data_IF_611510510114
#
_entry.id   IF_611510510114
#
_cell.length_a   1.000
_cell.length_b   1.000
_cell.length_c   1.000
_cell.angle_alpha   90.00
_cell.angle_beta   90.00
_cell.angle_gamma   90.00
#
_symmetry.space_group_name_H-M   'P 1'
#
loop_
_entity.id
_entity.type
_entity.pdbx_description
1 polymer ?
#
# COMPACT_ATOMS: atom_id res chain seq x y z
N UNK A 1 -15.15 -37.31 72.01
CA UNK A 1 -16.64 -37.00 71.44
C UNK A 1 -17.74 -36.38 72.25
N UNK A 2 -17.52 -36.63 74.06
CA UNK A 2 -17.89 -36.11 74.68
C UNK A 2 -18.79 -34.95 75.17
N UNK A 3 -17.93 -33.94 74.80
CA UNK A 3 -18.57 -32.00 75.09
C UNK A 3 -19.55 -31.48 74.40
N UNK A 4 -19.62 -32.90 73.24
CA UNK A 4 -20.95 -32.06 72.65
C UNK A 4 -22.23 -32.83 73.00
N UNK A 5 -22.41 -33.64 73.73
CA UNK A 5 -23.50 -34.36 74.08
C UNK A 5 -23.99 -33.76 75.56
N UNK A 6 -22.77 -32.96 76.20
CA UNK A 6 -23.58 -32.32 77.51
C UNK A 6 -24.24 -31.18 77.35
N UNK A 7 -24.20 -30.49 76.30
CA UNK A 7 -24.84 -29.20 76.33
C UNK A 7 -25.98 -29.50 76.69
N UNK A 8 -26.63 -27.74 77.53
CA UNK A 8 -28.12 -28.11 77.57
C UNK A 8 -28.47 -27.38 76.14
N UNK A 9 -30.03 -27.43 75.66
CA UNK A 9 -30.44 -27.00 74.40
C UNK A 9 -30.20 -25.24 74.32
N UNK A 10 -30.12 -24.55 75.68
CA UNK A 10 -29.92 -23.15 75.43
C UNK A 10 -28.33 -23.38 75.25
N UNK A 11 -27.90 -23.93 75.95
CA UNK A 11 -25.98 -23.36 75.13
C UNK A 11 -25.62 -23.80 74.27
N UNK A 12 -26.05 -25.29 74.12
CA UNK A 12 -25.91 -25.42 72.75
C UNK A 12 -26.29 -24.26 71.39
N UNK A 13 -27.53 -23.44 71.63
CA UNK A 13 -27.75 -22.66 71.03
C UNK A 13 -26.87 -21.13 70.65
N UNK A 14 -26.46 -20.63 71.80
CA UNK A 14 -25.40 -19.73 72.14
C UNK A 14 -24.43 -20.29 71.54
N UNK A 15 -23.84 -21.49 71.63
CA UNK A 15 -22.40 -21.88 71.04
C UNK A 15 -22.34 -21.47 69.14
N UNK A 16 -23.87 -22.07 68.83
CA UNK A 16 -24.19 -22.04 67.28
C UNK A 16 -24.07 -21.05 67.09
N UNK A 17 -24.63 -19.56 67.73
CA UNK A 17 -24.53 -18.51 67.42
C UNK A 17 -23.34 -17.88 67.28
N UNK A 18 -22.50 -18.05 68.47
CA UNK A 18 -20.78 -17.60 68.42
C UNK A 18 -19.79 -18.51 67.42
N UNK A 19 -20.14 -19.32 66.89
CA UNK A 19 -19.68 -20.26 66.06
C UNK A 19 -20.16 -19.27 64.83
N UNK A 20 -21.41 -19.32 64.75
CA UNK A 20 -21.78 -18.59 63.25
C UNK A 20 -20.93 -17.68 62.84
N UNK A 21 -20.92 -16.41 63.98
CA UNK A 21 -20.52 -15.37 64.38
C UNK A 21 -18.87 -15.22 63.86
N UNK A 22 -18.20 -16.28 64.46
CA UNK A 22 -16.98 -16.47 64.45
C UNK A 22 -16.52 -16.89 62.71
N UNK A 23 -17.62 -17.64 62.02
CA UNK A 23 -17.88 -18.05 60.28
C UNK A 23 -17.81 -17.26 59.90
N UNK A 24 -18.74 -16.26 60.04
CA UNK A 24 -19.04 -14.88 59.32
C UNK A 24 -17.73 -13.77 59.67
N UNK A 25 -17.04 -13.70 60.45
CA UNK A 25 -16.29 -12.67 60.32
C UNK A 25 -15.27 -13.28 59.87
N UNK A 26 -14.58 -14.52 59.65
CA UNK A 26 -13.36 -15.26 58.64
C UNK A 26 -13.75 -15.00 57.58
N UNK A 27 -15.23 -15.38 57.21
CA UNK A 27 -15.16 -15.00 55.95
C UNK A 27 -15.24 -13.78 55.31
N UNK A 28 -15.60 -12.69 56.14
CA UNK A 28 -15.00 -11.05 55.64
C UNK A 28 -13.94 -10.89 55.27
N UNK A 29 -12.76 -11.52 56.56
CA UNK A 29 -11.82 -11.09 56.29
C UNK A 29 -10.47 -11.47 55.36
N UNK A 30 -11.30 -13.02 55.02
CA UNK A 30 -10.75 -13.95 53.68
C UNK A 30 -11.08 -13.19 52.50
N UNK A 31 -12.10 -12.95 52.37
CA UNK A 31 -12.85 -11.82 51.09
C UNK A 31 -11.88 -11.17 50.84
N UNK A 32 -11.51 -10.16 52.22
CA UNK A 32 -11.52 -8.86 52.13
C UNK A 32 -9.39 -8.74 51.46
N UNK A 33 -9.21 -10.39 52.20
CA UNK A 33 -7.84 -10.00 51.49
C UNK A 33 -7.50 -10.64 50.35
N UNK A 34 -8.34 -11.28 49.86
CA UNK A 34 -8.24 -12.24 48.58
C UNK A 34 -8.86 -10.75 47.62
N UNK A 35 -9.44 -9.93 47.80
CA UNK A 35 -10.11 -8.76 46.81
C UNK A 35 -8.95 -7.98 46.93
N UNK A 36 -8.00 -7.66 48.26
CA UNK A 36 -6.79 -6.38 47.95
C UNK A 36 -5.80 -6.81 47.23
N UNK A 37 -5.49 -8.01 47.50
CA UNK A 37 -4.54 -8.75 46.18
C UNK A 37 -4.65 -9.20 44.68
N UNK A 38 -5.57 -8.99 44.42
CA UNK A 38 -6.60 -9.19 43.27
C UNK A 38 -6.79 -7.48 42.57
N UNK A 39 -7.35 -6.56 43.38
CA UNK A 39 -7.31 -4.73 42.69
C UNK A 39 -5.68 -4.52 42.85
N UNK A 40 -4.52 -4.66 43.70
CA UNK A 40 -3.10 -4.27 43.49
C UNK A 40 -2.69 -5.28 42.23
N UNK A 41 -2.88 -6.38 41.72
CA UNK A 41 -2.76 -7.10 40.54
C UNK A 41 -3.09 -6.08 39.27
N UNK A 42 -4.67 -5.50 39.56
CA UNK A 42 -4.99 -5.01 38.15
C UNK A 42 -4.74 -3.75 38.39
N UNK A 43 -4.11 -2.84 39.47
CA UNK A 43 -3.12 -1.25 38.99
C UNK A 43 -2.23 -2.03 38.54
N UNK A 44 -1.26 -2.98 38.85
CA UNK A 44 -0.12 -3.20 38.63
C UNK A 44 -0.11 -3.42 36.53
N UNK A 45 -0.90 -4.21 36.72
CA UNK A 45 -1.25 -4.92 35.24
C UNK A 45 -1.62 -3.24 34.61
N UNK A 46 -2.42 -2.04 35.19
CA UNK A 46 -3.15 -0.89 34.64
C UNK A 46 -1.45 0.04 34.31
N UNK A 47 -0.86 -0.07 35.15
CA UNK A 47 0.33 0.71 35.22
C UNK A 47 0.92 0.50 33.84
N UNK A 48 1.29 -0.99 33.82
CA UNK A 48 2.39 -1.77 33.35
C UNK A 48 1.98 -1.31 31.36
N UNK A 49 0.79 -1.20 31.52
CA UNK A 49 0.04 -1.22 30.39
C UNK A 49 0.27 0.05 29.60
N UNK A 50 -0.18 1.24 30.72
CA UNK A 50 0.06 2.74 30.73
C UNK A 50 0.99 3.04 30.32
N UNK A 51 2.50 2.11 30.65
CA UNK A 51 4.01 2.50 31.21
C UNK A 51 3.91 1.61 29.40
N UNK A 52 3.46 0.94 28.80
CA UNK A 52 3.58 0.67 27.49
C UNK A 52 2.90 0.81 26.14
N UNK A 53 2.18 1.63 26.24
CA UNK A 53 1.52 2.73 25.45
C UNK A 53 2.37 4.08 25.19
N UNK A 54 2.94 4.67 26.89
CA UNK A 54 3.74 5.54 26.35
C UNK A 54 4.73 5.07 25.59
N UNK A 55 5.52 4.16 26.03
CA UNK A 55 6.68 3.97 25.68
C UNK A 55 6.17 3.63 23.16
N UNK A 56 4.96 2.89 23.55
CA UNK A 56 4.63 2.86 21.80
C UNK A 56 4.46 4.50 21.33
N UNK A 57 3.54 5.27 22.13
CA UNK A 57 3.64 6.92 21.32
C UNK A 57 5.07 7.30 21.32
N UNK A 58 5.77 7.01 22.09
CA UNK A 58 6.60 7.74 21.99
C UNK A 58 7.82 7.58 20.72
N UNK A 59 7.81 5.98 20.30
CA UNK A 59 8.44 5.14 19.41
C UNK A 59 7.89 5.64 18.17
N UNK A 60 6.71 5.56 18.16
CA UNK A 60 5.37 6.40 16.92
C UNK A 60 5.61 7.50 16.68
N UNK A 61 5.84 8.28 17.55
CA UNK A 61 6.29 9.92 17.15
C UNK A 61 7.94 9.69 16.59
N UNK A 62 8.67 9.02 17.30
CA UNK A 62 9.84 9.01 16.46
C UNK A 62 10.21 8.74 14.87
N UNK A 63 9.24 7.57 14.69
CA UNK A 63 9.25 6.90 13.34
C UNK A 63 8.42 7.97 12.48
N UNK A 64 7.26 8.34 12.71
CA UNK A 64 6.53 9.39 12.42
C UNK A 64 7.28 10.89 11.66
N UNK A 65 8.43 11.48 12.98
CA UNK A 65 9.00 12.60 12.62
C UNK A 65 10.30 11.98 11.41
N UNK A 66 10.91 10.64 11.84
CA UNK A 66 11.83 10.19 10.70
C UNK A 66 10.90 9.99 9.27
N UNK A 67 9.82 9.90 9.45
CA UNK A 67 9.40 9.93 8.40
C UNK A 67 9.09 11.41 7.31
N UNK A 68 8.45 11.81 8.42
CA UNK A 68 8.07 13.17 7.70
C UNK A 68 9.37 13.96 7.06
N UNK A 69 10.68 13.49 8.19
CA UNK A 69 11.70 14.28 7.47
C UNK A 69 12.16 13.77 6.14
N UNK A 70 12.08 12.51 6.02
CA UNK A 70 12.34 11.99 4.89
C UNK A 70 11.66 12.29 3.38
N UNK A 71 10.69 12.16 3.71
CA UNK A 71 9.28 13.25 2.64
C UNK A 71 9.50 14.60 2.41
N UNK A 72 9.77 15.06 3.47
CA UNK A 72 10.19 16.77 3.35
C UNK A 72 12.09 16.70 2.46
N UNK A 73 12.62 15.26 2.84
CA UNK A 73 13.63 16.04 1.97
C UNK A 73 13.69 14.98 0.41
N UNK A 74 13.07 14.50 0.35
CA UNK A 74 12.62 13.85 -1.13
C UNK A 74 11.87 14.63 -2.15
N UNK A 75 10.74 15.55 -1.11
CA UNK A 75 10.58 16.46 -1.50
C UNK A 75 11.54 17.74 -2.41
N UNK A 76 11.51 18.12 -1.57
CA UNK A 76 12.92 19.55 -1.46
C UNK A 76 13.99 18.85 -2.84
N UNK A 77 14.55 17.27 -2.80
CA UNK A 77 15.24 16.91 -3.70
C UNK A 77 14.73 16.96 -5.03
N UNK A 78 13.28 16.37 -5.18
CA UNK A 78 12.14 16.89 -6.51
C UNK A 78 11.92 18.09 -6.77
N UNK A 79 12.06 18.71 -6.12
CA UNK A 79 11.76 20.38 -6.00
C UNK A 79 13.49 20.71 -7.31
N UNK A 80 14.36 20.87 -6.31
CA UNK A 80 15.78 20.99 -7.19
C UNK A 80 15.32 20.44 -8.32
N UNK A 81 15.55 18.86 -8.61
CA UNK A 81 15.59 18.76 -9.91
C UNK A 81 14.91 18.76 -10.84
N UNK A 82 13.41 19.53 -10.68
CA UNK A 82 12.39 19.86 -11.42
C UNK A 82 13.10 21.48 -11.69
N UNK A 83 13.70 22.22 -11.44
CA UNK A 83 13.92 23.69 -11.69
C UNK A 83 15.62 23.32 -12.26
N UNK A 84 16.54 22.43 -12.23
CA UNK A 84 17.21 21.75 -13.22
C UNK A 84 16.58 21.57 -14.11
N UNK A 85 15.47 20.75 -14.57
CA UNK A 85 14.92 20.52 -15.57
C UNK A 85 13.91 21.68 -16.60
N UNK A 86 13.99 22.32 -15.86
CA UNK A 86 13.36 23.81 -16.38
C UNK A 86 14.22 24.49 -17.26
N UNK A 87 15.61 24.30 -16.60
CA UNK A 87 16.88 25.03 -17.54
C UNK A 87 17.56 24.44 -18.46
N UNK A 88 16.88 22.78 -18.75
CA UNK A 88 17.20 21.80 -19.46
C UNK A 88 16.25 22.27 -20.30
N UNK A 89 15.38 22.19 -20.39
CA UNK A 89 14.33 22.59 -21.08
C UNK A 89 14.14 23.65 -22.12
N UNK A 90 14.61 24.89 -21.38
CA UNK A 90 14.75 26.24 -21.73
C UNK A 90 15.92 26.14 -22.57
N UNK A 91 17.11 25.65 -22.53
CA UNK A 91 18.30 25.22 -23.49
C UNK A 91 17.94 24.48 -24.49
N UNK A 92 17.03 23.15 -24.54
CA UNK A 92 16.40 22.71 -25.61
C UNK A 92 15.71 23.47 -26.38
N UNK A 93 14.89 24.29 -25.51
CA UNK A 93 13.73 25.10 -26.60
C UNK A 93 14.73 26.08 -27.40
N UNK A 94 15.69 26.75 -26.77
CA UNK A 94 16.62 27.41 -27.42
C UNK A 94 16.91 27.22 -28.36
N UNK A 95 17.94 25.90 -28.45
CA UNK A 95 18.17 25.39 -29.29
C UNK A 95 17.30 24.68 -30.39
N UNK A 96 15.89 24.52 -30.52
CA UNK A 96 14.75 24.23 -31.16
C UNK A 96 14.69 25.29 -31.96
N UNK A 97 14.64 26.10 -31.77
CA UNK A 97 14.30 27.65 -32.18
C UNK A 97 15.87 27.76 -33.14
N UNK A 98 16.37 27.75 -32.70
CA UNK A 98 18.12 28.00 -33.54
C UNK A 98 17.89 27.23 -34.81
N UNK A 99 17.69 25.84 -34.81
CA UNK A 99 17.63 24.85 -35.37
C UNK A 99 16.55 25.18 -36.49
N UNK A 100 15.41 25.39 -36.02
CA UNK A 100 14.32 26.02 -37.07
C UNK A 100 14.41 26.89 -37.81
N UNK A 101 15.33 28.08 -37.24
CA UNK A 101 15.77 29.31 -37.85
C UNK A 101 16.96 28.67 -38.78
N UNK A 102 17.82 28.12 -38.23
CA UNK A 102 19.21 27.50 -39.62
C UNK A 102 18.43 26.67 -40.78
N UNK A 103 17.21 25.79 -39.96
CA UNK A 103 16.18 25.10 -41.54
C UNK A 103 15.30 26.05 -42.10
N UNK A 104 15.19 27.12 -41.71
CA UNK A 104 14.37 28.17 -42.35
C UNK A 104 15.23 28.43 -43.31
N UNK A 105 16.51 29.24 -43.22
CA UNK A 105 17.32 29.79 -43.94
C UNK A 105 17.79 28.61 -44.82
N UNK A 106 18.19 27.38 -44.57
CA UNK A 106 18.28 26.61 -45.26
C UNK A 106 17.41 26.30 -46.75
N UNK A 107 16.00 26.48 -46.37
CA UNK A 107 14.82 26.30 -47.06
C UNK A 107 14.04 27.53 -48.20
N UNK A 108 15.03 28.60 -47.73
CA UNK A 108 14.69 29.92 -48.17
C UNK A 108 15.49 29.92 -49.31
N UNK A 109 16.98 29.43 -49.04
CA UNK A 109 17.94 29.16 -50.33
C UNK A 109 17.65 28.50 -51.29
N UNK A 110 16.84 27.64 -51.03
CA UNK A 110 16.44 26.30 -51.73
C UNK A 110 15.13 26.16 -52.46
N UNK A 111 14.50 27.47 -52.20
CA UNK A 111 13.19 27.67 -52.78
C UNK A 111 13.50 29.01 -54.04
N UNK A 112 14.72 29.23 -54.52
CA UNK A 112 15.06 30.41 -55.11
C UNK A 112 15.41 29.05 -56.51
N UNK A 113 15.63 27.85 -56.52
CA UNK A 113 15.53 27.33 -58.02
C UNK A 113 14.83 25.89 -57.87
N UNK A 114 13.86 26.01 -58.80
CA UNK A 114 13.15 24.20 -59.22
C UNK A 114 11.63 24.62 -59.48
N UNK A 115 10.62 24.50 -60.45
CA UNK A 115 9.25 25.09 -60.47
C UNK A 115 8.47 23.95 -59.77
N UNK A 116 7.53 24.97 -59.52
CA UNK A 116 5.87 24.57 -59.55
C UNK A 116 5.70 22.77 -59.98
N UNK A 117 5.22 21.89 -59.16
CA UNK A 117 4.53 20.71 -59.61
C UNK A 117 5.06 19.92 -58.17
N UNK A 118 3.96 19.61 -57.08
CA UNK A 118 3.43 18.08 -56.75
C UNK A 118 3.17 18.86 -54.91
N UNK A 119 1.96 20.22 -54.96
CA UNK A 119 1.49 20.46 -53.39
C UNK A 119 0.50 18.98 -52.83
N UNK A 120 0.94 17.82 -53.03
CA UNK A 120 -0.14 16.77 -52.74
C UNK A 120 0.73 15.69 -52.39
N UNK A 121 1.69 15.53 -51.24
CA UNK A 121 2.24 14.40 -50.55
C UNK A 121 2.94 14.10 -49.27
N UNK A 122 2.72 15.58 -48.62
CA UNK A 122 3.36 15.98 -47.47
C UNK A 122 2.40 15.98 -46.33
N UNK A 123 1.47 15.04 -45.90
CA UNK A 123 0.67 15.23 -44.56
C UNK A 123 0.65 14.00 -44.41
N UNK A 124 1.56 12.75 -43.94
CA UNK A 124 1.36 11.45 -43.46
C UNK A 124 2.66 11.48 -41.73
N UNK A 125 1.33 11.54 -41.15
CA UNK A 125 1.98 11.34 -40.19
C UNK A 125 2.84 12.10 -38.64
N UNK A 126 1.93 13.35 -38.11
CA UNK A 126 2.25 13.73 -36.85
C UNK A 126 0.62 13.72 -36.35
N UNK A 127 0.26 12.77 -36.38
CA UNK A 127 -0.73 11.87 -35.11
C UNK A 127 -0.06 12.04 -33.66
N UNK A 128 0.09 13.12 -33.01
CA UNK A 128 0.51 12.88 -31.77
C UNK A 128 -0.88 12.00 -31.16
N UNK A 129 -0.81 10.63 -31.00
CA UNK A 129 -1.73 10.00 -30.31
C UNK A 129 -2.31 10.21 -28.84
N UNK A 130 -3.57 10.96 -29.02
CA UNK A 130 -4.11 11.86 -27.80
C UNK A 130 -4.24 10.67 -26.62
N UNK A 131 -3.10 9.99 -26.09
CA UNK A 131 -3.91 9.06 -25.04
C UNK A 131 -4.62 9.56 -23.84
N UNK A 132 -5.84 9.24 -23.50
CA UNK A 132 -6.86 9.73 -22.40
C UNK A 132 -6.47 8.67 -21.56
N UNK A 133 -7.32 9.49 -20.77
CA UNK A 133 -7.75 7.93 -18.99
C UNK A 133 -7.95 6.49 -19.15
N UNK A 134 -8.86 6.51 -20.22
CA UNK A 134 -9.14 5.27 -20.55
C UNK A 134 -7.93 4.29 -21.33
N UNK A 135 -7.06 5.03 -21.71
CA UNK A 135 -6.26 4.17 -22.35
C UNK A 135 -5.06 3.46 -21.26
N UNK A 136 -5.13 4.20 -20.19
CA UNK A 136 -4.01 3.64 -19.08
C UNK A 136 -5.50 2.72 -18.36
N UNK A 137 -6.82 2.69 -18.49
CA UNK A 137 -7.56 1.37 -17.75
C UNK A 137 -7.36 0.66 -18.40
N UNK A 138 -7.38 0.49 -20.23
CA UNK A 138 -6.93 -0.15 -21.19
C UNK A 138 -5.84 -0.76 -20.94
N UNK A 139 -4.40 -0.20 -20.94
CA UNK A 139 -2.99 -0.87 -20.07
C UNK A 139 -2.96 -1.21 -19.19
N UNK A 140 -4.09 -1.20 -18.40
CA UNK A 140 -3.73 -2.11 -16.63
C UNK A 140 -4.71 -3.13 -17.49
N UNK A 141 -5.68 -3.40 -18.03
CA UNK A 141 -6.35 -4.63 -18.08
C UNK A 141 -5.62 -5.60 -19.06
N UNK A 142 -4.65 -5.26 -19.36
CA UNK A 142 -3.35 -5.92 -20.57
C UNK A 142 -2.79 -6.27 -19.04
N UNK A 143 -2.05 -5.82 -18.11
CA UNK A 143 -1.51 -6.16 -17.16
C UNK A 143 -1.99 -7.17 -16.36
N UNK A 144 -3.88 -7.12 -15.97
CA UNK A 144 -4.47 -7.64 -15.08
C UNK A 144 -4.82 -9.11 -16.17
N UNK A 145 -5.06 -9.20 -17.22
CA UNK A 145 -4.66 -10.52 -18.50
C UNK A 145 -3.65 -11.50 -18.38
N UNK A 146 -2.67 -10.53 -17.98
CA UNK A 146 -0.95 -11.02 -18.25
C UNK A 146 -1.07 -11.64 -16.58
N UNK A 147 -1.53 -11.07 -15.41
CA UNK A 147 -1.78 -11.78 -13.73
C UNK A 147 -2.43 -12.80 -14.25
N UNK A 148 -3.57 -12.88 -15.10
CA UNK A 148 -5.05 -14.24 -14.71
C UNK A 148 -4.28 -15.07 -15.60
N UNK A 149 -3.48 -15.11 -16.72
CA UNK A 149 -2.76 -15.89 -17.46
C UNK A 149 -1.74 -16.69 -16.73
N UNK A 150 -1.01 -15.95 -16.08
CA UNK A 150 -0.29 -16.85 -15.16
C UNK A 150 -0.81 -17.47 -14.09
N UNK A 151 -1.89 -16.90 -13.72
CA UNK A 151 -2.73 -17.90 -12.13
C UNK A 151 -3.23 -19.07 -12.82
N UNK A 152 -3.55 -19.12 -14.03
CA UNK A 152 -4.49 -20.15 -14.96
C UNK A 152 -2.95 -21.17 -15.42
N UNK A 153 -1.91 -21.25 -15.64
CA UNK A 153 -1.29 -22.03 -16.25
C UNK A 153 -1.48 -23.08 -15.62
N UNK A 154 -1.23 -24.12 -16.55
CA UNK A 154 -1.06 -26.09 -16.21
C UNK A 154 -0.20 -26.55 -15.67
N UNK A 155 1.02 -25.39 -15.39
CA UNK A 155 2.15 -25.86 -14.31
C UNK A 155 1.89 -25.97 -12.76
N UNK A 156 1.02 -25.24 -12.72
CA UNK A 156 0.41 -24.87 -11.50
C UNK A 156 -0.50 -25.71 -10.96
N UNK A 157 0.03 -26.44 -9.51
CA UNK A 157 -0.83 -26.84 -9.01
C UNK A 157 -2.42 -27.31 -8.95
N UNK A 158 -3.28 -27.62 -9.34
CA UNK A 158 -4.92 -27.47 -9.26
C UNK A 158 -5.33 -27.39 -8.10
N UNK A 159 -5.16 -27.75 -6.84
CA UNK A 159 -5.00 -27.31 -5.62
C UNK A 159 -5.19 -25.49 -5.30
N UNK A 160 -3.72 -25.29 -6.15
CA UNK A 160 -3.15 -23.19 -6.26
C UNK A 160 -4.00 -22.64 -6.75
N UNK A 161 -4.08 -23.19 -8.31
CA UNK A 161 -4.67 -22.38 -8.98
C UNK A 161 -6.52 -22.16 -8.33
N UNK A 162 -7.46 -23.24 -7.53
CA UNK A 162 -8.63 -23.35 -7.54
C UNK A 162 -8.22 -22.08 -5.91
N UNK A 163 -7.16 -21.96 -5.28
CA UNK A 163 -6.62 -20.83 -4.23
C UNK A 163 -6.93 -19.59 -4.99
N UNK A 164 -6.36 -19.54 -5.98
CA UNK A 164 -6.40 -18.18 -6.82
C UNK A 164 -7.55 -17.91 -7.48
N UNK A 165 -8.24 -18.65 -8.27
CA UNK A 165 -9.60 -18.54 -8.80
C UNK A 165 -10.29 -17.78 -7.84
N UNK A 166 -10.14 -18.09 -6.33
CA UNK A 166 -11.08 -17.59 -5.11
C UNK A 166 -10.75 -16.20 -5.14
N UNK A 167 -9.71 -15.84 -5.32
CA UNK A 167 -9.64 -14.28 -4.76
C UNK A 167 -10.37 -13.56 -5.26
N UNK A 168 -11.02 -12.27 -4.70
CA UNK A 168 -11.75 -11.27 -4.92
C UNK A 168 -10.85 -10.51 -6.41
N UNK A 169 -11.26 -9.93 -7.06
CA UNK A 169 -11.00 -9.51 -8.47
C UNK A 169 -11.26 -7.98 -8.20
N UNK A 170 -11.44 -7.22 -7.17
CA UNK A 170 -12.03 -6.16 -6.98
C UNK A 170 -10.29 -5.64 -6.59
N UNK A 171 -9.92 -6.17 -6.19
CA UNK A 171 -8.30 -6.09 -5.61
C UNK A 171 -7.51 -7.08 -6.10
N UNK A 172 -6.59 -6.70 -7.07
CA UNK A 172 -5.45 -7.34 -7.47
C UNK A 172 -4.60 -7.94 -6.49
N UNK A 173 -4.33 -6.99 -5.28
CA UNK A 173 -2.99 -7.05 -4.41
C UNK A 173 -3.06 -8.20 -3.83
N UNK A 174 -4.23 -9.19 -3.53
CA UNK A 174 -4.22 -10.13 -2.44
C UNK A 174 -3.88 -11.86 -3.64
N UNK A 175 -4.28 -11.54 -5.07
CA UNK A 175 -3.95 -12.60 -6.32
C UNK A 175 -2.27 -12.51 -6.06
N UNK A 176 -1.88 -11.04 -6.39
CA UNK A 176 -0.57 -10.77 -7.10
C UNK A 176 0.65 -11.29 -5.24
N UNK A 177 0.48 -11.23 -4.19
CA UNK A 177 0.85 -11.38 -3.85
C UNK A 177 1.03 -13.00 -3.07
N UNK A 178 0.02 -13.70 -3.42
CA UNK A 178 -0.09 -15.29 -3.39
C UNK A 178 0.73 -15.63 -4.47
N UNK A 179 0.05 -15.00 -5.47
CA UNK A 179 1.53 -15.19 -6.84
C UNK A 179 2.72 -14.94 -6.68
N UNK A 180 3.34 -14.12 -5.90
CA UNK A 180 4.86 -13.90 -5.13
C UNK A 180 5.08 -14.60 -4.38
N UNK A 181 4.23 -14.96 -3.05
CA UNK A 181 4.51 -16.05 -2.08
C UNK A 181 4.68 -17.69 -2.92
N UNK A 182 3.87 -17.94 -3.59
CA UNK A 182 4.00 -19.06 -4.26
C UNK A 182 5.16 -19.19 -5.65
N UNK A 183 5.61 -18.22 -5.27
CA UNK A 183 6.86 -17.92 -6.90
C UNK A 183 6.85 -18.18 -8.42
N UNK A 184 5.20 -18.02 -8.67
CA UNK A 184 4.63 -17.99 -9.66
C UNK A 184 4.84 -16.55 -10.65
N UNK A 185 5.38 -15.77 -10.12
CA UNK A 185 5.87 -14.29 -10.52
C UNK A 185 6.74 -13.62 -10.08
N UNK A 186 7.66 -13.45 -10.63
CA UNK A 186 8.77 -12.54 -9.84
C UNK A 186 8.57 -11.26 -8.89
N UNK A 187 9.41 -11.54 -7.88
CA UNK A 187 9.34 -10.06 -7.39
C UNK A 187 9.18 -8.69 -8.05
N UNK A 188 9.43 -8.51 -8.99
CA UNK A 188 10.05 -7.41 -9.99
C UNK A 188 8.61 -6.87 -10.65
N UNK A 189 8.21 -8.32 -11.17
CA UNK A 189 6.81 -8.19 -11.89
C UNK A 189 5.48 -7.64 -10.85
N UNK A 190 5.83 -8.03 -9.78
CA UNK A 190 4.91 -8.60 -8.70
C UNK A 190 4.62 -7.00 -7.66
N UNK A 191 5.69 -6.32 -7.86
CA UNK A 191 5.99 -4.70 -7.65
C UNK A 191 5.54 -4.18 -8.85
N UNK A 192 5.88 -4.36 -10.48
CA UNK A 192 5.11 -3.70 -10.96
C UNK A 192 3.58 -3.25 -11.18
N UNK A 193 3.12 -4.78 -11.16
CA UNK A 193 1.67 -5.10 -11.20
C UNK A 193 0.74 -4.18 -10.08
N UNK A 194 1.40 -4.01 -8.66
CA UNK A 194 1.27 -3.42 -7.85
C UNK A 194 1.11 -1.57 -7.99
N UNK A 195 2.45 -1.03 -8.61
CA UNK A 195 2.43 -0.28 -9.00
C UNK A 195 2.01 0.56 -10.08
N UNK A 196 1.44 -0.63 -11.21
CA UNK A 196 0.61 0.14 -11.97
C UNK A 196 -1.10 -0.18 -11.79
N UNK A 197 -1.25 -0.85 -10.55
CA UNK A 197 -2.81 -0.86 -10.25
C UNK A 197 -2.83 0.57 -9.12
N UNK A 198 -2.05 0.96 -8.79
CA UNK A 198 -1.72 1.95 -7.49
C UNK A 198 -1.99 3.55 -8.43
N UNK A 199 -1.37 3.54 -9.95
CA UNK A 199 -1.01 4.42 -10.81
C UNK A 199 -2.59 4.46 -11.10
N UNK A 200 -3.66 3.46 -12.05
CA UNK A 200 -4.83 3.75 -12.25
C UNK A 200 -5.58 3.94 -11.63
N UNK A 201 -5.20 3.12 -9.95
CA UNK A 201 -6.22 4.07 -9.14
C UNK A 201 -6.34 5.61 -8.61
N UNK A 202 -5.24 6.10 -8.86
CA UNK A 202 -4.78 7.21 -8.76
C UNK A 202 -5.92 8.48 -9.60
N UNK A 203 -5.61 7.99 -10.92
CA UNK A 203 -6.36 8.47 -11.90
C UNK A 203 -8.08 8.31 -11.69
N UNK A 204 -8.46 7.03 -10.86
CA UNK A 204 -9.61 6.87 -10.92
C UNK A 204 -10.38 8.26 -10.59
N UNK A 205 -9.99 8.92 -9.66
CA UNK A 205 -11.04 9.99 -8.84
C UNK A 205 -10.57 11.28 -9.27
N UNK A 206 -9.41 11.46 -10.09
CA UNK A 206 -8.79 12.97 -10.41
C UNK A 206 -9.73 13.03 -11.81
N UNK A 207 -9.50 14.71 -11.14
CA UNK A 207 -9.91 15.43 -12.63
C UNK A 207 -9.22 15.58 -14.08
N UNK A 208 -8.01 15.64 -13.26
CA UNK A 208 -6.60 16.04 -14.13
C UNK A 208 -6.25 14.86 -15.08
N UNK A 209 -6.01 14.63 -16.50
CA UNK A 209 -5.62 13.67 -17.29
C UNK A 209 -4.24 13.36 -16.66
N UNK A 210 -4.04 12.22 -17.11
CA UNK A 210 -2.57 11.65 -16.83
C UNK A 210 -1.20 12.07 -17.53
N UNK A 211 -0.35 12.50 -17.33
CA UNK A 211 0.52 13.31 -17.71
C UNK A 211 1.77 12.19 -18.76
N UNK A 212 2.27 12.61 -19.88
CA UNK A 212 3.32 11.94 -20.74
C UNK A 212 4.49 11.06 -19.81
N UNK A 213 4.31 11.30 -18.37
CA UNK A 213 5.47 10.39 -17.43
C UNK A 213 4.71 9.36 -17.05
N UNK A 214 3.09 9.93 -16.46
CA UNK A 214 2.18 9.01 -16.10
C UNK A 214 2.20 7.30 -17.09
N UNK A 215 2.45 8.09 -18.28
CA UNK A 215 2.21 7.12 -19.47
C UNK A 215 3.43 6.02 -20.03
N UNK A 216 4.60 6.97 -19.85
CA UNK A 216 6.08 6.50 -20.12
C UNK A 216 5.94 5.34 -18.73
N UNK A 217 5.67 5.58 -17.41
CA UNK A 217 5.73 5.10 -16.29
C UNK A 217 4.91 3.68 -16.31
N UNK A 218 3.52 3.70 -16.80
CA UNK A 218 2.47 3.05 -16.67
C UNK A 218 2.75 1.79 -18.00
N UNK A 219 3.58 1.82 -19.34
CA UNK A 219 4.17 1.16 -20.58
C UNK A 219 5.47 0.47 -19.73
N UNK A 220 6.02 1.44 -19.05
CA UNK A 220 7.81 0.35 -18.18
C UNK A 220 7.02 -0.66 -17.01
N UNK A 221 5.98 0.00 -16.38
CA UNK A 221 5.49 -1.42 -15.94
C UNK A 221 4.82 -2.53 -15.99
N UNK A 222 4.00 -1.74 -17.32
CA UNK A 222 3.62 -3.14 -18.43
C UNK A 222 4.18 -3.94 -19.02
N UNK A 223 5.46 -3.56 -19.63
CA UNK A 223 6.69 -4.11 -19.92
C UNK A 223 7.52 -5.35 -19.13
N UNK A 224 7.51 -4.32 -17.69
CA UNK A 224 7.84 -5.71 -16.85
C UNK A 224 7.32 -6.90 -16.49
N UNK A 225 6.12 -6.45 -16.57
CA UNK A 225 4.88 -7.53 -16.40
C UNK A 225 4.47 -8.63 -17.34
N UNK A 226 4.77 -8.39 -18.28
CA UNK A 226 4.91 -8.88 -19.58
C UNK A 226 5.75 -9.76 -19.98
N UNK A 227 7.17 -9.42 -19.45
CA UNK A 227 8.37 -10.13 -19.59
C UNK A 227 8.08 -11.52 -19.10
N UNK A 228 7.72 -11.29 -17.88
CA UNK A 228 6.83 -12.62 -16.95
C UNK A 228 6.12 -14.05 -17.69
N UNK A 229 5.85 -13.00 -18.45
CA UNK A 229 4.49 -14.47 -19.24
C UNK A 229 5.70 -15.33 -19.80
N UNK A 230 4.52 -16.92 -19.74
CA UNK A 230 5.44 -17.90 -19.97
C UNK A 230 5.63 -17.74 -21.64
N UNK A 231 6.28 -17.93 -22.09
CA UNK A 231 6.56 -17.82 -23.91
C UNK A 231 5.27 -19.41 -24.36
N UNK A 232 4.41 -18.74 -24.98
CA UNK A 232 3.61 -19.42 -25.41
C UNK A 232 4.09 -20.93 -26.36
#
# INVERSE_FOLDING_TARGET
MSFWESLSQPQATLLSSFVTGICALGAIWLGAKFFTNKIKGLEQAIRASQDAVNVHLNETEAAVKKTASEVMRAISDWSVAREEEKEIVSSISDQVVNIANTQADELLDREAEVPSDNEASIRESNDVEVRTRDDLRDAWAEIQAAIEAISRQDTIDGRTRAKYARQDRRSYNTLIDLLEDDRNISREAAAAARDAFALRNSFRRRVEEPTQTDWANMDRLRAIVLEDLPAD
#
